data_IF_959800890630
#
_entry.id   IF_959800890630
#
_cell.length_a   1.000
_cell.length_b   1.000
_cell.length_c   1.000
_cell.angle_alpha   90.00
_cell.angle_beta   90.00
_cell.angle_gamma   90.00
#
_symmetry.space_group_name_H-M   'P 1'
#
loop_
_entity.id
_entity.type
_entity.pdbx_description
1 polymer ?
#
# COMPACT_ATOMS: atom_id res chain seq x y z
N UNK A 1 -78.90 -26.69 -0.42
CA UNK A 1 -77.86 -27.75 -0.07
C UNK A 1 -76.82 -27.71 -1.07
N UNK A 2 -75.64 -27.23 -1.21
CA UNK A 2 -74.52 -27.11 -2.21
C UNK A 2 -74.15 -27.34 -3.18
N UNK A 3 -73.51 -27.82 -4.52
CA UNK A 3 -72.50 -27.98 -5.14
C UNK A 3 -72.03 -26.88 -5.85
N UNK A 4 -70.84 -26.41 -5.42
CA UNK A 4 -69.69 -26.39 -5.43
C UNK A 4 -69.51 -26.29 -6.92
N UNK A 5 -67.71 -26.03 -7.70
CA UNK A 5 -66.99 -25.05 -7.51
C UNK A 5 -66.41 -24.99 -8.68
N UNK A 6 -66.48 -23.69 -9.28
CA UNK A 6 -65.72 -23.29 -10.45
C UNK A 6 -64.37 -22.63 -10.44
N UNK A 7 -63.39 -23.20 -10.23
CA UNK A 7 -62.23 -23.00 -9.90
C UNK A 7 -61.72 -22.35 -11.30
N UNK A 8 -61.18 -20.47 -10.72
CA UNK A 8 -60.28 -19.81 -11.11
C UNK A 8 -58.81 -20.32 -11.07
N UNK A 9 -58.17 -20.86 -12.08
CA UNK A 9 -56.89 -21.05 -12.27
C UNK A 9 -55.91 -20.13 -12.78
N UNK A 10 -56.36 -19.17 -11.82
CA UNK A 10 -55.04 -18.10 -12.27
C UNK A 10 -53.94 -18.36 -11.80
N UNK A 11 -53.48 -19.21 -13.23
CA UNK A 11 -52.08 -19.36 -12.62
C UNK A 11 -50.85 -18.06 -12.54
N UNK A 12 -50.73 -17.99 -11.23
CA UNK A 12 -50.23 -16.91 -10.32
C UNK A 12 -48.65 -16.87 -10.72
N UNK A 13 -47.76 -17.33 -11.61
CA UNK A 13 -46.27 -17.57 -11.83
C UNK A 13 -45.88 -16.54 -11.28
N UNK A 14 -46.24 -16.55 -9.79
CA UNK A 14 -44.79 -15.72 -8.76
C UNK A 14 -43.15 -16.12 -9.35
N UNK A 15 -42.79 -15.46 -10.12
CA UNK A 15 -41.86 -15.67 -10.12
C UNK A 15 -40.90 -15.43 -8.59
N UNK A 16 -40.08 -16.91 -8.47
CA UNK A 16 -39.06 -16.31 -7.57
C UNK A 16 -38.08 -15.84 -8.45
N UNK A 17 -38.07 -14.38 -8.04
CA UNK A 17 -37.34 -13.53 -7.48
C UNK A 17 -36.58 -13.86 -6.52
N UNK A 18 -36.17 -14.74 -5.80
CA UNK A 18 -34.99 -15.07 -4.80
C UNK A 18 -34.04 -13.72 -4.93
N UNK A 19 -34.29 -12.87 -4.00
CA UNK A 19 -33.19 -11.56 -4.01
C UNK A 19 -31.74 -12.09 -4.59
N UNK A 20 -31.83 -11.75 -5.80
CA UNK A 20 -29.91 -12.54 -5.91
C UNK A 20 -29.52 -11.71 -5.00
N UNK A 21 -28.66 -12.33 -4.12
CA UNK A 21 -27.93 -11.48 -3.15
C UNK A 21 -26.96 -10.55 -3.50
N UNK A 22 -27.73 -9.35 -3.29
CA UNK A 22 -26.84 -8.29 -3.36
C UNK A 22 -25.34 -8.15 -2.71
N UNK A 23 -24.52 -9.25 -3.05
CA UNK A 23 -23.06 -9.52 -2.73
C UNK A 23 -22.48 -8.22 -2.39
N UNK A 24 -22.98 -7.35 -2.12
CA UNK A 24 -21.59 -6.27 -1.24
C UNK A 24 -20.06 -7.37 -1.15
N UNK A 25 -18.99 -6.93 -0.98
CA UNK A 25 -17.60 -7.08 -1.24
C UNK A 25 -17.19 -8.18 -0.25
N UNK A 26 -18.11 -8.72 0.38
CA UNK A 26 -17.68 -9.84 1.73
C UNK A 26 -17.11 -11.21 0.93
N UNK A 27 -17.52 -11.59 0.02
CA UNK A 27 -16.66 -12.84 -1.06
C UNK A 27 -15.72 -12.78 -1.24
N UNK A 28 -14.76 -11.36 -1.67
CA UNK A 28 -13.42 -11.15 -1.83
C UNK A 28 -12.73 -11.13 -0.54
N UNK A 29 -13.57 -10.56 0.27
CA UNK A 29 -12.41 -9.99 1.48
C UNK A 29 -12.11 -11.56 2.63
N UNK A 30 -13.33 -12.59 2.03
CA UNK A 30 -13.06 -13.63 2.86
C UNK A 30 -12.26 -14.74 1.92
N UNK A 31 -11.99 -14.30 0.57
CA UNK A 31 -11.26 -15.60 -0.26
C UNK A 31 -9.46 -14.93 -0.31
N UNK A 32 -9.40 -13.35 0.13
CA UNK A 32 -8.12 -13.08 0.33
C UNK A 32 -7.66 -13.22 1.90
N UNK A 33 -8.67 -13.45 3.23
CA UNK A 33 -8.10 -13.47 3.97
C UNK A 33 -7.77 -14.75 4.62
N UNK A 34 -8.65 -15.52 3.79
CA UNK A 34 -8.56 -17.29 3.95
C UNK A 34 -7.33 -17.80 2.89
N UNK A 35 -7.15 -17.00 2.04
CA UNK A 35 -5.77 -17.52 1.19
C UNK A 35 -4.69 -16.72 2.12
N UNK A 36 -4.74 -15.74 3.08
CA UNK A 36 -3.27 -15.14 3.58
C UNK A 36 -2.91 -16.02 5.03
N UNK A 37 -4.67 -16.21 5.17
CA UNK A 37 -4.43 -17.49 6.68
C UNK A 37 -3.43 -19.28 6.28
N UNK A 38 -3.70 -19.29 4.81
CA UNK A 38 -3.34 -20.45 4.46
C UNK A 38 -2.05 -20.83 4.04
N UNK A 39 -1.33 -19.74 3.86
CA UNK A 39 0.20 -19.20 3.55
C UNK A 39 1.05 -19.05 5.27
N UNK A 40 0.36 -19.17 6.06
CA UNK A 40 0.69 -18.91 7.72
C UNK A 40 1.82 -20.64 7.97
N UNK A 41 2.82 -19.95 8.72
CA UNK A 41 2.89 -21.23 9.18
C UNK A 41 2.51 -22.28 10.03
N UNK A 42 2.93 -23.43 9.91
CA UNK A 42 1.47 -24.61 10.97
C UNK A 42 0.96 -24.07 12.52
N UNK A 43 2.33 -23.61 12.94
CA UNK A 43 2.24 -23.66 13.98
C UNK A 43 1.81 -21.77 14.78
N UNK A 44 1.40 -21.08 13.59
CA UNK A 44 0.70 -19.91 13.40
C UNK A 44 -0.98 -20.50 13.35
N UNK A 45 -1.40 -20.59 12.73
CA UNK A 45 -2.06 -21.82 12.01
C UNK A 45 -3.09 -22.29 13.64
N UNK A 46 -2.10 -23.18 14.51
CA UNK A 46 -2.66 -23.77 15.42
C UNK A 46 -2.98 -22.94 16.55
N UNK A 47 -2.42 -21.52 16.57
CA UNK A 47 -2.35 -21.20 17.86
C UNK A 47 -3.58 -20.37 17.41
N UNK A 48 -3.58 -19.71 16.31
CA UNK A 48 -5.24 -19.29 16.39
C UNK A 48 -6.25 -20.09 16.55
N UNK A 49 -6.10 -21.29 16.04
CA UNK A 49 -7.02 -22.79 16.58
C UNK A 49 -8.21 -22.12 15.26
N UNK A 50 -9.60 -22.04 16.21
CA UNK A 50 -11.11 -21.30 15.58
C UNK A 50 -10.90 -20.38 15.70
N UNK A 51 -10.22 -19.23 16.06
CA UNK A 51 -10.12 -18.20 15.37
C UNK A 51 -9.78 -17.92 13.92
N UNK A 52 -8.86 -18.57 13.54
CA UNK A 52 -8.53 -18.52 12.35
C UNK A 52 -9.73 -18.70 11.07
N UNK A 53 -10.77 -19.92 11.22
CA UNK A 53 -12.00 -19.86 10.25
C UNK A 53 -12.48 -18.49 10.92
N UNK A 54 -13.01 -18.18 11.83
CA UNK A 54 -13.30 -17.06 12.07
C UNK A 54 -12.96 -15.65 11.60
N UNK A 55 -11.81 -15.56 11.55
CA UNK A 55 -10.87 -14.55 11.64
C UNK A 55 -11.23 -14.27 9.51
N UNK A 56 -11.36 -15.76 8.92
CA UNK A 56 -11.75 -15.84 7.31
C UNK A 56 -12.81 -15.38 6.90
N UNK A 57 -13.67 -15.80 7.56
CA UNK A 57 -15.50 -16.33 7.44
C UNK A 57 -16.02 -14.84 8.31
N UNK A 58 -16.08 -13.99 8.96
CA UNK A 58 -16.64 -13.49 10.12
C UNK A 58 -15.48 -12.15 10.51
N UNK A 59 -14.45 -11.76 10.77
CA UNK A 59 -14.21 -10.98 11.52
C UNK A 59 -13.01 -10.01 10.33
N UNK A 60 -12.84 -10.42 9.31
CA UNK A 60 -12.44 -9.43 8.08
C UNK A 60 -13.71 -8.38 7.50
N UNK A 61 -14.98 -8.58 8.19
CA UNK A 61 -16.01 -7.82 7.93
C UNK A 61 -16.34 -6.62 8.71
N UNK A 62 -15.38 -6.75 10.06
CA UNK A 62 -16.15 -5.99 11.58
C UNK A 62 -16.48 -4.32 10.90
N UNK A 63 -15.43 -3.89 10.01
CA UNK A 63 -15.85 -2.36 9.58
C UNK A 63 -16.84 -2.07 8.87
N UNK A 64 -17.45 -3.18 8.01
CA UNK A 64 -18.41 -2.99 7.17
C UNK A 64 -19.68 -3.48 8.08
N UNK A 65 -19.51 -4.36 8.88
CA UNK A 65 -20.78 -4.81 9.81
C UNK A 65 -20.86 -3.73 10.87
N UNK A 66 -20.03 -2.90 11.72
CA UNK A 66 -20.23 -2.09 12.78
C UNK A 66 -21.62 -1.37 12.99
N UNK A 67 -22.58 -1.38 12.27
CA UNK A 67 -24.24 -0.75 12.81
C UNK A 67 -24.80 -2.49 12.76
N UNK A 68 -24.63 -3.64 12.45
CA UNK A 68 -25.10 -4.70 12.66
C UNK A 68 -24.63 -5.55 13.60
N UNK A 69 -23.76 -5.39 13.93
CA UNK A 69 -22.99 -6.22 14.85
C UNK A 69 -22.14 -5.69 15.57
N UNK A 70 -23.16 -5.67 16.34
CA UNK A 70 -22.70 -4.40 18.07
C UNK A 70 -21.89 -4.81 18.66
N UNK A 71 -21.80 -6.40 18.67
CA UNK A 71 -20.63 -7.13 19.76
C UNK A 71 -19.18 -6.83 19.12
N UNK A 72 -19.08 -7.10 17.75
CA UNK A 72 -17.91 -6.50 16.79
C UNK A 72 -17.39 -5.43 17.13
N UNK A 73 -18.25 -4.09 16.82
CA UNK A 73 -18.06 -2.75 15.92
C UNK A 73 -17.08 -2.30 17.07
N UNK A 74 -17.06 -2.43 18.26
CA UNK A 74 -15.81 -2.12 19.52
C UNK A 74 -14.21 -2.17 18.81
N UNK A 75 -13.95 -3.47 18.46
CA UNK A 75 -12.80 -3.61 17.48
C UNK A 75 -12.72 -2.67 16.34
N UNK A 76 -13.39 -2.17 15.85
CA UNK A 76 -13.44 -1.16 14.57
C UNK A 76 -12.88 0.06 15.06
N UNK A 77 -13.05 0.57 15.72
CA UNK A 77 -12.89 1.55 16.85
C UNK A 77 -11.65 2.25 17.49
N UNK A 78 -11.09 3.48 16.98
CA UNK A 78 -9.88 4.15 17.78
C UNK A 78 -9.98 4.61 19.16
N UNK A 79 -9.29 4.57 20.23
CA UNK A 79 -9.39 5.34 21.71
C UNK A 79 -8.95 6.71 21.22
N UNK A 80 -8.57 7.20 20.09
CA UNK A 80 -8.66 8.75 19.69
C UNK A 80 -9.49 9.27 19.37
N UNK A 81 -10.70 8.26 18.76
CA UNK A 81 -12.41 8.73 18.00
C UNK A 81 -13.19 7.79 18.95
N UNK A 82 -13.30 8.10 20.33
CA UNK A 82 -14.48 7.55 21.08
C UNK A 82 -15.87 7.60 20.68
N UNK A 83 -16.47 6.62 20.90
CA UNK A 83 -17.54 6.30 20.34
C UNK A 83 -17.87 6.60 18.56
N UNK A 84 -16.89 6.46 17.75
CA UNK A 84 -16.83 6.64 16.12
C UNK A 84 -16.71 4.95 16.03
N UNK A 85 -17.31 3.95 15.94
CA UNK A 85 -17.96 3.06 15.08
C UNK A 85 -17.46 2.64 13.69
N UNK A 86 -17.79 3.23 12.98
CA UNK A 86 -17.54 3.83 11.76
C UNK A 86 -16.25 4.59 11.41
N UNK A 87 -14.78 4.13 11.20
CA UNK A 87 -13.73 5.07 10.90
C UNK A 87 -13.93 4.63 9.05
N UNK A 88 -13.89 5.93 8.22
CA UNK A 88 -13.86 6.07 6.59
C UNK A 88 -12.38 5.51 6.69
N UNK A 89 -11.54 5.97 7.07
CA UNK A 89 -9.48 5.22 7.14
C UNK A 89 -9.92 3.83 6.96
N UNK A 90 -10.69 3.17 7.28
CA UNK A 90 -10.70 1.71 7.06
C UNK A 90 -10.76 1.36 5.64
N UNK A 91 -11.81 2.26 5.35
CA UNK A 91 -12.48 1.67 3.87
C UNK A 91 -11.68 2.74 2.38
N UNK A 92 -11.04 3.52 3.12
CA UNK A 92 -10.66 4.75 1.89
C UNK A 92 -9.32 4.78 2.05
N UNK A 93 -8.08 4.61 1.12
CA UNK A 93 -6.64 5.58 1.04
C UNK A 93 -6.90 7.05 1.96
N UNK A 94 -5.72 7.49 2.42
CA UNK A 94 -5.73 8.61 2.70
C UNK A 94 -4.15 8.94 2.67
N UNK A 95 -3.61 9.78 3.85
CA UNK A 95 -2.60 10.08 3.55
C UNK A 95 -1.72 9.46 4.39
N UNK A 96 -0.59 9.41 4.34
CA UNK A 96 0.47 8.11 4.88
C UNK A 96 0.62 8.44 6.41
N UNK A 97 0.81 9.44 7.30
CA UNK A 97 1.45 10.03 8.66
C UNK A 97 -0.72 8.56 8.90
N UNK A 98 -2.03 9.22 8.80
CA UNK A 98 -2.83 8.34 9.58
C UNK A 98 -3.17 7.41 8.97
N UNK A 99 -2.74 6.83 7.74
CA UNK A 99 -2.92 5.48 7.32
C UNK A 99 -1.60 4.29 8.46
N UNK A 100 -0.44 4.99 8.73
CA UNK A 100 0.58 4.63 9.63
C UNK A 100 0.08 4.33 11.00
N UNK A 101 -0.66 5.51 11.91
CA UNK A 101 -1.42 5.35 13.27
C UNK A 101 -2.44 4.72 13.26
N UNK A 102 -3.16 4.27 11.72
CA UNK A 102 -4.52 3.42 12.38
C UNK A 102 -3.88 2.06 12.28
N UNK A 103 -2.95 1.52 11.10
CA UNK A 103 -2.11 0.22 11.19
C UNK A 103 -1.47 -0.08 12.53
N UNK A 104 -0.96 1.30 12.82
CA UNK A 104 0.02 0.35 14.42
C UNK A 104 -1.22 0.50 15.43
N UNK A 105 -2.20 1.41 15.45
CA UNK A 105 -3.33 1.47 16.56
C UNK A 105 -3.86 -0.22 16.57
N UNK A 106 -4.56 -0.31 15.40
CA UNK A 106 -4.50 -2.39 15.22
C UNK A 106 -3.85 -3.02 15.73
N UNK A 107 -2.81 -3.25 14.56
CA UNK A 107 -1.50 -3.83 14.92
C UNK A 107 -1.12 -4.05 16.46
N UNK A 108 -1.10 -2.99 17.20
CA UNK A 108 -0.68 -2.56 18.77
C UNK A 108 -1.66 -3.73 19.42
N UNK A 109 -2.88 -3.40 19.01
CA UNK A 109 -3.98 -3.71 19.57
C UNK A 109 -3.53 -5.61 19.36
N UNK A 110 -3.65 -5.93 18.05
CA UNK A 110 -3.95 -7.26 18.15
C UNK A 110 -2.63 -8.20 18.92
N UNK A 111 -1.49 -7.55 18.65
CA UNK A 111 -0.07 -7.87 19.33
C UNK A 111 -0.27 -8.04 21.07
N UNK A 112 -1.30 -7.43 21.97
CA UNK A 112 -0.96 -6.83 22.64
C UNK A 112 -2.23 -8.21 23.31
N UNK A 113 -3.30 -8.65 22.66
CA UNK A 113 -3.97 -9.17 22.76
C UNK A 113 -3.76 -10.82 22.84
N UNK A 114 -2.66 -10.81 21.35
CA UNK A 114 -2.03 -12.17 21.47
C UNK A 114 -0.97 -12.43 23.10
N UNK A 115 -0.37 -11.53 23.23
CA UNK A 115 0.31 -11.47 24.45
C UNK A 115 -0.04 -12.10 25.71
N UNK A 116 -1.93 -11.19 25.66
CA UNK A 116 -2.27 -11.70 26.87
C UNK A 116 -2.97 -13.00 27.16
N UNK A 117 -3.05 -13.48 25.81
CA UNK A 117 -3.73 -14.82 25.56
C UNK A 117 -5.22 -14.50 24.92
N UNK A 118 -5.73 -13.77 24.65
CA UNK A 118 -7.05 -13.39 24.58
C UNK A 118 -6.59 -13.50 23.03
N UNK A 119 -6.70 -14.48 22.56
CA UNK A 119 -7.01 -14.56 21.20
C UNK A 119 -8.01 -14.25 20.21
N UNK A 120 -9.02 -14.60 20.78
CA UNK A 120 -10.27 -14.41 20.21
C UNK A 120 -10.17 -12.27 19.92
N UNK A 121 -9.73 -11.62 21.06
CA UNK A 121 -9.50 -10.19 20.72
C UNK A 121 -8.65 -9.63 19.77
N UNK A 122 -7.69 -10.49 19.93
CA UNK A 122 -6.39 -10.39 19.35
C UNK A 122 -6.98 -10.76 17.35
N UNK A 123 -7.65 -11.68 17.47
CA UNK A 123 -7.67 -12.11 16.02
C UNK A 123 -9.09 -11.33 15.41
N UNK A 124 -9.97 -10.55 16.09
CA UNK A 124 -10.93 -9.23 15.69
C UNK A 124 -10.03 -8.34 15.53
N UNK A 125 -9.02 -7.69 16.00
CA UNK A 125 -8.29 -6.50 15.37
C UNK A 125 -7.40 -7.30 14.84
N UNK A 126 -7.16 -8.38 14.35
CA UNK A 126 -6.39 -8.54 12.88
C UNK A 126 -7.60 -8.44 11.78
N UNK A 127 -8.28 -8.17 12.09
CA UNK A 127 -9.46 -8.91 11.02
C UNK A 127 -9.94 -7.48 10.55
N UNK A 128 -10.24 -6.63 11.81
CA UNK A 128 -10.27 -5.14 11.25
C UNK A 128 -8.98 -4.68 10.60
N UNK A 129 -7.82 -4.88 11.07
CA UNK A 129 -6.93 -4.83 10.22
C UNK A 129 -7.04 -5.24 8.37
N UNK A 130 -7.15 -6.63 8.41
CA UNK A 130 -7.49 -7.47 7.33
C UNK A 130 -7.98 -6.66 6.63
N UNK A 131 -9.63 -6.07 7.24
CA UNK A 131 -10.15 -5.43 5.89
C UNK A 131 -9.67 -4.43 5.20
N UNK A 132 -9.13 -3.11 5.88
CA UNK A 132 -8.34 -2.08 5.79
C UNK A 132 -7.40 -2.95 4.63
N UNK A 133 -6.60 -3.72 4.76
CA UNK A 133 -5.91 -4.32 3.88
C UNK A 133 -6.38 -4.43 2.29
N UNK A 134 -7.32 -5.27 2.35
CA UNK A 134 -8.44 -5.69 1.44
C UNK A 134 -8.89 -4.81 0.59
N UNK A 135 -9.93 -3.54 1.31
CA UNK A 135 -10.11 -2.30 0.92
C UNK A 135 -9.12 -1.76 0.19
N UNK A 136 -8.37 -1.18 0.77
CA UNK A 136 -7.29 -0.41 -0.10
C UNK A 136 -6.80 -1.14 -1.29
N UNK A 137 -6.16 -2.56 -1.26
CA UNK A 137 -5.91 -2.91 -2.27
C UNK A 137 -7.09 -3.40 -3.35
N UNK A 138 -8.48 -2.95 -2.80
CA UNK A 138 -9.66 -2.93 -3.98
C UNK A 138 -9.55 -2.48 -5.34
N UNK A 139 -9.46 -2.31 -6.47
CA UNK A 139 -9.83 -1.75 -7.36
C UNK A 139 -11.17 -0.63 -7.39
N UNK A 140 -12.00 -0.64 -6.65
CA UNK A 140 -13.01 0.48 -6.34
C UNK A 140 -13.07 1.24 -5.55
N UNK A 141 -11.74 1.06 -4.42
CA UNK A 141 -10.88 1.69 -3.58
C UNK A 141 -10.26 2.85 -3.84
N UNK A 142 -9.53 2.79 -4.85
CA UNK A 142 -7.92 2.84 -5.22
C UNK A 142 -8.08 4.05 -5.81
N UNK A 143 -9.47 5.03 -6.46
CA UNK A 143 -9.48 5.63 -7.25
C UNK A 143 -9.84 7.41 -6.59
N UNK A 144 -8.82 7.75 -5.80
CA UNK A 144 -8.90 8.60 -5.22
C UNK A 144 -10.44 10.03 -5.52
N UNK A 145 -11.35 10.32 -4.83
CA UNK A 145 -12.58 11.07 -4.94
C UNK A 145 -12.98 10.52 -5.91
N UNK A 146 -13.40 9.02 -6.75
CA UNK A 146 -13.89 8.71 -7.07
C UNK A 146 -14.76 7.21 -7.02
N UNK A 147 -14.89 6.77 -6.15
CA UNK A 147 -15.11 5.18 -5.67
C UNK A 147 -16.40 4.61 -6.19
N UNK A 148 -17.22 5.55 -6.73
CA UNK A 148 -18.41 4.97 -7.62
C UNK A 148 -18.11 5.45 -9.26
N UNK A 149 -16.66 5.75 -9.78
CA UNK A 149 -16.61 5.90 -11.19
C UNK A 149 -17.39 6.36 -11.96
N UNK A 150 -17.76 7.57 -11.23
CA UNK A 150 -18.76 8.78 -11.68
C UNK A 150 -17.98 9.73 -12.86
N UNK A 151 -16.55 10.13 -12.08
CA UNK A 151 -15.57 10.99 -13.25
C UNK A 151 -14.94 9.90 -14.12
N UNK A 152 -14.84 8.88 -13.70
CA UNK A 152 -13.96 7.87 -15.10
C UNK A 152 -15.13 7.65 -16.20
N UNK A 153 -16.15 7.30 -15.80
CA UNK A 153 -17.40 7.50 -16.92
C UNK A 153 -17.21 8.54 -18.26
N UNK A 154 -16.66 9.74 -17.67
CA UNK A 154 -16.66 10.72 -18.35
C UNK A 154 -15.45 11.04 -19.63
N UNK A 155 -14.22 10.10 -18.50
CA UNK A 155 -12.89 9.79 -19.62
C UNK A 155 -13.25 8.21 -20.46
N UNK A 156 -13.83 7.48 -20.15
CA UNK A 156 -14.63 6.04 -20.76
C UNK A 156 -15.97 6.03 -20.52
N UNK A 157 -16.60 6.40 -21.50
CA UNK A 157 -18.21 6.13 -21.72
C UNK A 157 -18.71 4.72 -21.51
N UNK A 158 -19.86 4.55 -20.70
CA UNK A 158 -20.03 2.97 -20.51
C UNK A 158 -21.27 2.61 -21.78
N UNK A 159 -20.75 1.78 -22.06
CA UNK A 159 -22.28 1.33 -22.80
C UNK A 159 -23.52 1.62 -22.45
N UNK A 160 -24.56 1.51 -23.95
CA UNK A 160 -25.71 2.10 -23.51
C UNK A 160 -26.78 0.95 -22.72
N UNK A 161 -26.13 -0.31 -22.13
CA UNK A 161 -26.27 -1.19 -21.46
C UNK A 161 -25.94 -0.72 -19.60
N UNK A 162 -24.91 0.06 -19.57
CA UNK A 162 -24.03 0.43 -18.29
C UNK A 162 -24.21 1.57 -18.11
N UNK A 163 -25.30 2.00 -18.41
CA UNK A 163 -24.51 3.80 -18.64
C UNK A 163 -25.52 4.66 -17.43
N UNK A 164 -26.39 3.66 -16.67
CA UNK A 164 -27.17 4.23 -15.41
C UNK A 164 -26.50 3.04 -14.26
N UNK A 165 -25.62 2.74 -14.33
CA UNK A 165 -24.79 1.63 -13.68
C UNK A 165 -24.02 2.09 -12.64
N UNK A 166 -23.80 1.71 -11.57
CA UNK A 166 -22.88 2.55 -10.50
C UNK A 166 -21.87 1.64 -10.63
N UNK A 167 -20.90 1.42 -10.71
CA UNK A 167 -19.36 0.80 -11.15
C UNK A 167 -18.98 0.39 -10.19
N UNK A 168 -19.13 0.60 -8.86
CA UNK A 168 -18.10 0.53 -7.51
C UNK A 168 -18.63 -1.23 -7.41
N UNK A 169 -20.00 -1.72 -7.77
CA UNK A 169 -20.10 -2.98 -6.82
C UNK A 169 -19.78 -4.00 -8.09
N UNK A 170 -19.64 -3.99 -9.40
CA UNK A 170 -19.43 -4.53 -10.66
C UNK A 170 -17.89 -4.79 -10.82
N UNK A 171 -17.14 -3.78 -10.38
CA UNK A 171 -15.48 -3.51 -10.41
C UNK A 171 -15.32 -3.98 -9.43
N UNK A 172 -16.00 -4.91 -8.35
CA UNK A 172 -15.15 -4.90 -7.09
C UNK A 172 -15.76 -6.55 -6.74
N UNK A 173 -17.03 -6.87 -6.83
CA UNK A 173 -17.63 -7.76 -6.69
C UNK A 173 -17.39 -8.83 -7.83
N UNK A 174 -16.80 -10.19 -7.21
CA UNK A 174 -16.05 -10.89 -7.98
C UNK A 174 -16.58 -12.49 -7.17
N UNK A 175 -16.94 -13.88 -7.72
CA UNK A 175 -16.81 -14.98 -7.25
C UNK A 175 -15.45 -15.71 -7.92
N UNK A 176 -14.33 -15.79 -6.89
CA UNK A 176 -13.20 -16.21 -7.00
C UNK A 176 -12.18 -16.75 -6.32
N UNK A 177 -11.51 -17.87 -6.26
CA UNK A 177 -11.16 -18.36 -5.34
C UNK A 177 -9.78 -17.81 -5.53
N UNK A 178 -8.90 -17.18 -4.06
CA UNK A 178 -7.46 -16.53 -4.09
C UNK A 178 -6.74 -17.73 -3.62
N UNK A 179 -5.59 -17.95 -4.21
CA UNK A 179 -4.57 -18.84 -3.94
C UNK A 179 -3.25 -18.19 -4.35
N UNK A 180 -2.00 -17.95 -2.89
CA UNK A 180 -0.70 -17.59 -3.00
C UNK A 180 0.26 -19.01 -2.76
N UNK A 181 0.18 -19.24 -4.19
CA UNK A 181 1.02 -19.99 -4.32
C UNK A 181 2.23 -20.11 -4.26
N UNK A 182 3.31 -20.85 -3.49
CA UNK A 182 4.73 -20.86 -3.29
C UNK A 182 4.39 -19.38 -2.59
N UNK A 183 4.21 -18.38 -1.90
CA UNK A 183 4.26 -17.41 -1.23
C UNK A 183 4.57 -17.85 0.28
N UNK A 184 5.58 -17.42 0.85
CA UNK A 184 6.10 -17.46 2.37
C UNK A 184 6.29 -15.93 2.75
N UNK A 185 5.41 -15.68 3.89
CA UNK A 185 5.32 -14.31 4.37
C UNK A 185 6.30 -13.66 5.22
N UNK A 186 6.51 -12.43 4.92
CA UNK A 186 7.78 -11.76 5.47
C UNK A 186 7.49 -11.00 6.86
N UNK A 187 8.46 -11.32 7.30
CA UNK A 187 8.39 -10.46 8.55
C UNK A 187 8.61 -9.14 8.44
N UNK A 188 7.50 -8.10 8.76
CA UNK A 188 7.53 -6.47 8.55
C UNK A 188 8.71 -5.84 9.44
N UNK A 189 8.46 -6.63 10.59
CA UNK A 189 9.56 -6.15 11.62
C UNK A 189 9.47 -6.03 12.98
N UNK A 190 10.63 -5.90 13.92
CA UNK A 190 10.90 -6.43 15.32
C UNK A 190 9.57 -5.68 16.35
N UNK A 191 9.63 -4.79 16.12
CA UNK A 191 8.33 -3.94 17.44
C UNK A 191 7.29 -3.43 16.36
N UNK A 192 6.14 -3.02 17.08
CA UNK A 192 4.70 -2.52 16.11
C UNK A 192 5.26 -1.27 14.94
N UNK A 193 6.10 -0.52 15.89
CA UNK A 193 6.54 0.86 15.20
C UNK A 193 6.97 0.05 13.48
N UNK A 194 8.29 -0.58 13.38
CA UNK A 194 8.55 -1.02 12.42
C UNK A 194 7.92 -1.76 11.82
N UNK A 195 6.79 -2.30 12.28
CA UNK A 195 6.19 -3.52 11.55
C UNK A 195 5.18 -2.33 10.48
N UNK A 196 4.63 -1.57 11.12
CA UNK A 196 3.19 -0.64 10.76
C UNK A 196 4.01 0.10 9.98
N UNK A 197 5.12 0.66 9.70
CA UNK A 197 5.75 1.61 8.65
C UNK A 197 6.09 0.87 7.70
N UNK A 198 6.44 -0.35 7.91
CA UNK A 198 6.61 -1.26 6.49
C UNK A 198 5.48 -1.42 5.81
N UNK A 199 4.20 -1.96 6.44
CA UNK A 199 3.40 -2.43 5.98
C UNK A 199 2.66 -1.49 5.02
N UNK A 200 2.42 -0.12 5.98
CA UNK A 200 2.12 0.91 5.13
C UNK A 200 2.72 1.18 3.87
N UNK A 201 4.01 0.73 3.71
CA UNK A 201 4.66 0.45 1.92
C UNK A 201 4.56 -0.04 1.51
N UNK A 202 4.07 -1.44 2.28
CA UNK A 202 3.55 -2.57 1.26
C UNK A 202 1.93 -2.29 0.88
N UNK A 203 1.21 -1.91 1.64
CA UNK A 203 0.39 -1.35 1.35
C UNK A 203 0.06 -0.27 0.26
N UNK A 204 1.01 0.69 -0.19
CA UNK A 204 1.00 1.39 -1.45
C UNK A 204 1.41 0.20 -2.52
N UNK A 205 2.16 -0.59 -2.18
CA UNK A 205 2.13 -1.41 -3.48
C UNK A 205 1.36 -2.25 -3.80
N UNK A 206 0.09 -2.65 -3.14
CA UNK A 206 -1.08 -3.33 -3.55
C UNK A 206 -2.02 -2.53 -4.09
N UNK A 207 -2.01 -0.93 -3.25
CA UNK A 207 -2.92 0.12 -4.22
C UNK A 207 -2.58 0.26 -5.69
N UNK A 208 -1.39 0.42 -5.74
CA UNK A 208 -0.90 0.39 -7.43
C UNK A 208 -1.26 -0.03 -8.02
N UNK A 209 -0.83 -2.16 -7.79
CA UNK A 209 -1.27 -3.18 -8.42
C UNK A 209 -2.80 -3.37 -9.04
N UNK A 210 -3.84 -2.45 -7.58
CA UNK A 210 -5.65 -2.80 -7.85
C UNK A 210 -5.35 -1.31 -8.82
N UNK A 211 -4.84 -0.52 -8.71
CA UNK A 211 -5.08 0.59 -9.67
C UNK A 211 -4.94 0.46 -11.35
N UNK A 212 -3.64 -0.30 -11.40
CA UNK A 212 -3.32 -0.60 -12.33
C UNK A 212 -4.32 -1.93 -13.11
N UNK A 213 -5.69 -2.66 -12.38
CA UNK A 213 -6.22 -3.47 -12.77
C UNK A 213 -7.52 -2.65 -13.06
N UNK A 214 -8.14 -1.52 -12.32
CA UNK A 214 -9.18 -0.81 -12.80
C UNK A 214 -9.47 -0.27 -13.98
N UNK A 215 -8.93 0.30 -14.91
CA UNK A 215 -9.31 0.65 -16.12
C UNK A 215 -9.45 -0.79 -16.84
N UNK A 216 -8.70 -1.88 -17.02
CA UNK A 216 -9.09 -3.52 -17.76
C UNK A 216 -10.07 -3.59 -17.19
N UNK A 217 -10.53 -3.37 -15.92
CA UNK A 217 -12.11 -4.27 -15.54
C UNK A 217 -13.08 -3.76 -16.33
N UNK A 218 -12.98 -1.74 -16.09
CA UNK A 218 -13.98 -1.50 -16.57
C UNK A 218 -14.20 -1.67 -18.06
N UNK A 219 -12.99 -1.74 -18.65
CA UNK A 219 -13.39 -2.10 -20.52
C UNK A 219 -13.86 -3.36 -20.59
N UNK A 220 -13.47 -4.39 -19.39
CA UNK A 220 -13.68 -5.91 -19.30
C UNK A 220 -15.07 -5.95 -19.49
N UNK A 221 -16.16 -4.80 -18.34
CA UNK A 221 -17.51 -4.66 -18.05
C UNK A 221 -18.21 -4.41 -18.96
N UNK A 222 -17.69 -3.59 -19.86
CA UNK A 222 -18.56 -2.75 -20.74
C UNK A 222 -18.53 -3.59 -21.85
N UNK A 223 -17.67 -4.62 -22.24
CA UNK A 223 -17.56 -5.58 -22.98
C UNK A 223 -18.23 -6.97 -22.91
N UNK A 224 -18.78 -7.14 -21.40
CA UNK A 224 -19.76 -7.96 -21.08
C UNK A 224 -18.79 -9.54 -21.23
N UNK A 225 -17.06 -8.84 -20.60
CA UNK A 225 -16.24 -10.04 -20.36
C UNK A 225 -15.93 -10.38 -19.41
N UNK A 226 -16.76 -11.48 -19.00
CA UNK A 226 -16.67 -11.81 -17.43
C UNK A 226 -15.49 -12.28 -17.12
N UNK A 227 -14.60 -13.02 -17.88
CA UNK A 227 -13.17 -13.69 -17.73
C UNK A 227 -12.45 -12.92 -17.62
N UNK A 228 -11.89 -11.78 -18.50
CA UNK A 228 -11.33 -10.56 -18.12
C UNK A 228 -11.82 -10.13 -17.04
N UNK A 229 -12.89 -9.35 -16.59
CA UNK A 229 -13.27 -9.21 -15.15
C UNK A 229 -12.59 -9.75 -14.10
N UNK A 230 -13.47 -11.27 -13.97
CA UNK A 230 -12.48 -12.19 -13.03
C UNK A 230 -10.68 -11.79 -13.38
N UNK A 231 -10.18 -12.17 -14.28
CA UNK A 231 -8.35 -12.33 -14.26
C UNK A 231 -7.83 -10.75 -13.63
N UNK A 232 -8.83 -9.76 -14.00
CA UNK A 232 -7.96 -8.04 -13.11
C UNK A 232 -8.36 -8.64 -11.75
N UNK A 233 -9.40 -8.87 -10.65
CA UNK A 233 -10.38 -8.91 -9.71
C UNK A 233 -8.93 -9.48 -9.04
N UNK A 234 -8.65 -10.96 -9.66
CA UNK A 234 -7.56 -12.17 -9.03
C UNK A 234 -6.47 -11.07 -9.31
N UNK A 235 -5.82 -10.58 -10.19
CA UNK A 235 -4.54 -10.15 -9.73
C UNK A 235 -4.73 -9.02 -8.92
N UNK A 236 -5.59 -8.53 -8.43
CA UNK A 236 -5.14 -7.35 -7.14
C UNK A 236 -5.40 -8.25 -5.97
N UNK A 237 -6.82 -9.37 -5.71
CA UNK A 237 -6.63 -10.23 -4.74
C UNK A 237 -5.52 -11.12 -4.40
N UNK A 238 -4.89 -11.02 -5.28
CA UNK A 238 -3.32 -12.33 -4.86
C UNK A 238 -2.37 -11.01 -4.30
N UNK A 239 -2.31 -9.72 -5.13
CA UNK A 239 -1.16 -8.93 -3.95
C UNK A 239 -2.25 -8.72 -2.41
N UNK A 240 -2.77 -8.10 -2.92
CA UNK A 240 -3.58 -7.84 -1.32
C UNK A 240 -3.79 -9.29 -0.41
N UNK A 241 -3.75 -10.66 -0.27
CA UNK A 241 -3.50 -11.54 0.27
C UNK A 241 -2.02 -11.74 0.45
N UNK A 242 -1.14 -11.59 -0.05
CA UNK A 242 0.57 -11.11 0.17
C UNK A 242 0.77 -10.35 1.42
N UNK A 243 0.40 -9.50 0.96
CA UNK A 243 0.42 -8.30 1.96
C UNK A 243 -0.65 -8.50 3.43
N UNK A 244 -1.57 -9.05 2.91
CA UNK A 244 -2.29 -9.43 4.45
C UNK A 244 -1.38 -10.49 5.15
N UNK A 245 -0.84 -11.57 4.15
CA UNK A 245 -0.38 -12.68 4.80
C UNK A 245 1.02 -12.20 5.73
N UNK A 246 1.49 -10.92 4.99
CA UNK A 246 2.95 -10.70 5.84
C UNK A 246 2.19 -9.83 6.96
N UNK A 247 1.49 -9.29 7.04
CA UNK A 247 0.87 -8.56 8.25
C UNK A 247 0.32 -9.88 9.71
N UNK A 248 -0.49 -10.51 8.92
CA UNK A 248 -0.66 -11.59 10.02
C UNK A 248 0.49 -12.75 10.78
N UNK A 249 1.35 -12.77 9.81
CA UNK A 249 2.59 -13.45 10.21
C UNK A 249 3.47 -12.40 11.71
N UNK A 250 3.43 -11.32 10.96
CA UNK A 250 3.98 -10.45 11.68
C UNK A 250 3.51 -10.32 13.27
N UNK A 251 2.14 -9.73 13.09
CA UNK A 251 1.36 -9.37 14.26
C UNK A 251 1.81 -11.02 15.33
N UNK A 252 1.51 -12.06 15.02
CA UNK A 252 1.49 -13.63 15.32
C UNK A 252 3.30 -13.96 16.17
N UNK A 253 4.06 -13.17 15.23
CA UNK A 253 5.63 -13.17 15.47
C UNK A 253 5.64 -12.20 16.82
N UNK A 254 5.16 -11.03 16.97
CA UNK A 254 5.37 -9.62 17.75
C UNK A 254 5.02 -10.35 18.98
N UNK A 255 3.39 -10.76 18.63
CA UNK A 255 2.58 -11.33 19.61
C UNK A 255 2.89 -12.22 20.58
N UNK A 256 3.89 -13.38 19.83
CA UNK A 256 4.36 -14.57 20.93
C UNK A 256 5.84 -14.64 20.70
N UNK A 257 6.59 -13.41 20.46
CA UNK A 257 7.81 -13.38 20.45
C UNK A 257 8.36 -14.14 19.91
N UNK A 258 8.23 -14.43 19.03
CA UNK A 258 9.06 -15.68 17.86
C UNK A 258 9.16 -14.68 16.76
N UNK A 259 10.50 -14.73 16.73
CA UNK A 259 11.25 -14.08 15.61
C UNK A 259 12.50 -15.02 15.25
N UNK A 260 12.56 -15.75 13.82
CA UNK A 260 13.78 -16.45 13.41
C UNK A 260 15.02 -15.55 13.46
N UNK A 261 16.58 -16.22 13.49
CA UNK A 261 17.14 -15.24 13.58
C UNK A 261 18.08 -14.53 12.30
N UNK A 262 17.64 -15.77 11.42
CA UNK A 262 17.33 -14.66 9.97
C UNK A 262 16.78 -14.08 9.62
N UNK A 263 15.71 -13.60 10.11
CA UNK A 263 14.47 -12.62 9.63
C UNK A 263 14.73 -11.26 10.89
N UNK A 264 15.34 -11.78 12.03
CA UNK A 264 15.95 -10.32 12.63
C UNK A 264 17.05 -9.67 12.02
N UNK A 265 18.07 -10.29 11.03
CA UNK A 265 19.22 -10.03 10.84
C UNK A 265 18.69 -8.93 9.33
N UNK A 266 18.14 -9.32 8.43
CA UNK A 266 17.22 -9.03 7.42
C UNK A 266 16.65 -7.58 7.77
N UNK A 267 16.11 -7.33 9.00
CA UNK A 267 15.17 -6.39 9.77
C UNK A 267 16.28 -5.00 9.87
N UNK A 268 17.75 -5.57 10.18
CA UNK A 268 18.78 -4.24 10.53
C UNK A 268 19.34 -3.56 9.37
N UNK A 269 18.71 -3.58 7.71
CA UNK A 269 18.66 -2.22 7.30
C UNK A 269 17.77 -2.71 6.06
N UNK A 270 17.27 -1.45 5.78
CA UNK A 270 16.10 -0.93 4.60
C UNK A 270 16.46 -0.18 3.76
N UNK A 271 15.86 -0.51 2.45
CA UNK A 271 16.18 0.68 1.14
C UNK A 271 14.64 0.96 0.85
N UNK A 272 15.20 2.90 1.47
CA UNK A 272 13.69 3.27 1.33
C UNK A 272 13.57 3.92 -0.62
N UNK A 273 14.73 3.81 -1.08
CA UNK A 273 14.52 4.00 -2.97
C UNK A 273 13.05 3.87 -3.39
N UNK A 274 12.52 2.78 -3.39
CA UNK A 274 10.90 2.50 -3.91
C UNK A 274 10.13 3.11 -2.81
N UNK A 275 10.80 3.62 -1.97
CA UNK A 275 9.45 3.87 -0.81
C UNK A 275 8.77 5.71 -0.84
N UNK A 276 6.79 5.71 -0.83
CA UNK A 276 6.73 6.82 -1.16
C UNK A 276 7.01 8.28 -0.38
N UNK A 277 7.33 9.01 -0.87
CA UNK A 277 7.36 10.65 -0.11
C UNK A 277 6.36 10.86 0.39
N UNK A 278 6.04 11.64 1.22
CA UNK A 278 4.87 12.16 1.78
C UNK A 278 4.36 13.08 0.58
N UNK A 279 5.02 13.96 -0.24
CA UNK A 279 4.65 14.81 -1.34
C UNK A 279 3.86 13.69 -2.63
N UNK A 280 3.60 12.45 -2.61
CA UNK A 280 3.43 11.38 -3.22
C UNK A 280 1.63 11.05 -2.53
N UNK A 281 1.14 12.09 -2.76
CA UNK A 281 -0.72 11.97 -1.89
C UNK A 281 -1.28 11.32 -2.41
N UNK A 282 -1.21 10.95 -3.86
CA UNK A 282 -2.47 9.93 -4.37
C UNK A 282 -1.98 9.30 -5.59
N UNK A 283 -0.62 9.45 -5.71
CA UNK A 283 0.46 9.39 -7.05
C UNK A 283 1.42 8.36 -7.07
N UNK A 284 1.77 7.33 -8.46
CA UNK A 284 2.88 6.45 -7.91
C UNK A 284 4.09 6.96 -7.96
N UNK A 285 4.36 8.64 -7.80
CA UNK A 285 5.48 9.53 -7.29
C UNK A 285 5.06 10.90 -7.20
N UNK A 286 5.78 11.38 -6.68
CA UNK A 286 5.24 12.61 -6.24
C UNK A 286 5.53 13.60 -7.65
N UNK A 287 4.31 13.54 -8.63
CA UNK A 287 4.09 14.43 -9.91
C UNK A 287 3.95 15.75 -9.27
N UNK A 288 2.91 16.42 -8.43
CA UNK A 288 2.52 17.34 -7.90
C UNK A 288 4.28 18.39 -7.70
N UNK A 289 5.26 17.50 -7.23
CA UNK A 289 6.39 18.22 -7.82
C UNK A 289 7.54 18.55 -8.75
N UNK A 290 6.46 18.52 -9.68
CA UNK A 290 6.91 19.39 -11.13
C UNK A 290 8.23 20.48 -10.65
N UNK A 291 9.64 19.60 -10.73
CA UNK A 291 10.44 21.18 -11.04
C UNK A 291 10.59 21.45 -12.32
N UNK A 292 10.52 22.51 -12.70
CA UNK A 292 10.59 23.62 -13.91
C UNK A 292 11.92 23.47 -14.47
N UNK A 293 11.80 24.76 -15.74
CA UNK A 293 12.93 24.51 -16.09
C UNK A 293 14.34 24.44 -15.78
N UNK A 294 15.49 23.54 -16.34
CA UNK A 294 15.36 23.41 -17.67
C UNK A 294 14.75 22.02 -18.59
N UNK A 295 14.40 21.30 -17.18
CA UNK A 295 14.18 19.79 -17.40
C UNK A 295 12.22 19.83 -16.56
N UNK A 296 11.51 19.46 -17.67
CA UNK A 296 10.32 19.25 -16.90
C UNK A 296 10.31 17.78 -16.52
N UNK A 297 10.08 17.46 -15.27
CA UNK A 297 10.16 16.30 -14.82
C UNK A 297 9.86 16.04 -13.29
N UNK A 298 9.60 15.17 -12.77
CA UNK A 298 9.35 14.71 -11.33
C UNK A 298 10.35 13.72 -11.11
N UNK A 299 10.22 13.42 -9.68
CA UNK A 299 11.21 12.48 -8.86
C UNK A 299 10.87 10.83 -9.71
N UNK A 300 11.54 10.10 -9.36
CA UNK A 300 11.62 8.50 -9.72
C UNK A 300 12.44 7.69 -9.36
N UNK A 301 11.83 6.40 -8.65
CA UNK A 301 12.70 5.56 -8.26
C UNK A 301 13.07 4.44 -9.10
N UNK A 302 14.06 4.04 -9.13
CA UNK A 302 14.89 3.08 -9.97
C UNK A 302 15.82 3.49 -11.51
N UNK A 303 15.07 4.95 -12.27
CA UNK A 303 15.17 5.12 -12.98
C UNK A 303 15.37 6.73 -12.91
N UNK A 304 16.11 7.40 -14.41
CA UNK A 304 16.27 8.75 -14.42
C UNK A 304 15.60 8.95 -16.01
N UNK A 305 14.93 10.21 -15.90
CA UNK A 305 14.20 10.27 -17.38
C UNK A 305 15.41 11.78 -17.61
N UNK A 306 16.11 10.98 -18.77
CA UNK A 306 16.97 11.54 -20.05
C UNK A 306 15.74 12.95 -20.92
N UNK A 307 15.82 14.25 -20.31
CA UNK A 307 14.74 15.46 -21.36
C UNK A 307 13.67 15.11 -20.75
N UNK A 308 13.36 14.15 -19.47
CA UNK A 308 12.23 14.22 -19.12
C UNK A 308 10.96 13.06 -19.84
N UNK A 309 11.74 12.29 -20.97
CA UNK A 309 11.05 11.47 -21.65
C UNK A 309 11.47 9.69 -21.95
N UNK A 310 13.25 9.65 -21.63
CA UNK A 310 13.82 8.47 -22.45
C UNK A 310 14.51 8.07 -21.10
N UNK A 311 13.40 7.23 -20.37
CA UNK A 311 13.95 5.98 -19.37
C UNK A 311 15.72 5.60 -19.45
N UNK A 312 16.29 6.16 -18.59
CA UNK A 312 17.71 5.58 -18.42
C UNK A 312 17.99 4.86 -16.77
N UNK A 313 18.92 3.73 -16.53
CA UNK A 313 19.38 3.32 -16.12
C UNK A 313 19.87 4.38 -14.50
N UNK A 314 19.45 4.16 -13.29
CA UNK A 314 20.57 5.16 -12.60
C UNK A 314 21.90 4.84 -12.36
N UNK A 315 22.94 5.82 -12.99
CA UNK A 315 24.31 5.38 -13.33
C UNK A 315 24.86 6.56 -12.41
N UNK A 316 25.79 6.38 -11.84
CA UNK A 316 26.75 6.96 -10.75
C UNK A 316 28.22 7.05 -10.93
N UNK A 317 29.20 8.37 -11.02
CA UNK A 317 30.49 7.66 -11.40
C UNK A 317 31.37 7.59 -10.12
N UNK A 318 31.72 6.23 -9.89
CA UNK A 318 32.62 5.97 -8.82
C UNK A 318 33.96 5.88 -8.84
N UNK A 319 34.87 5.86 -7.98
CA UNK A 319 36.34 5.87 -8.20
C UNK A 319 36.95 5.08 -8.84
N UNK A 320 36.24 4.09 -9.23
CA UNK A 320 36.89 2.74 -10.03
C UNK A 320 36.05 2.80 -11.40
N UNK A 321 34.96 4.27 -11.74
CA UNK A 321 34.66 4.22 -13.13
C UNK A 321 33.28 3.96 -12.86
N UNK A 322 32.20 4.35 -13.52
CA UNK A 322 30.61 4.43 -14.10
C UNK A 322 30.33 2.85 -13.08
N UNK A 323 29.10 2.99 -12.36
CA UNK A 323 28.29 2.10 -11.52
C UNK A 323 26.89 2.52 -12.00
N UNK A 324 26.42 1.20 -12.69
CA UNK A 324 24.55 0.99 -12.45
C UNK A 324 24.13 0.81 -11.11
N UNK A 325 22.84 1.05 -10.29
CA UNK A 325 22.45 0.91 -9.47
C UNK A 325 20.81 0.54 -10.06
N UNK A 326 20.50 -0.57 -8.90
CA UNK A 326 18.94 -1.07 -9.30
C UNK A 326 18.12 -0.36 -8.27
N UNK A 327 18.87 0.67 -7.20
CA UNK A 327 17.61 0.54 -5.88
C UNK A 327 18.45 2.80 -5.87
N UNK A 328 17.42 3.27 -6.25
CA UNK A 328 17.54 5.17 -5.91
C UNK A 328 17.14 5.68 -6.40
N UNK A 329 17.06 6.94 -6.57
CA UNK A 329 15.91 8.06 -6.51
C UNK A 329 16.63 9.30 -7.35
N UNK A 330 16.21 9.08 -8.62
CA UNK A 330 16.65 10.26 -9.32
C UNK A 330 15.53 11.76 -9.03
N UNK A 331 15.78 12.92 -8.68
CA UNK A 331 15.13 13.69 -8.43
C UNK A 331 15.76 15.38 -8.94
N UNK A 332 14.62 15.97 -9.29
CA UNK A 332 15.14 17.56 -9.49
C UNK A 332 15.15 18.63 -8.79
N UNK A 333 15.35 19.79 -8.83
CA UNK A 333 15.94 20.64 -8.45
C UNK A 333 14.50 21.67 -7.45
N UNK A 334 14.77 21.45 -5.98
CA UNK A 334 13.76 22.84 -5.76
C UNK A 334 12.94 22.38 -4.71
N UNK A 335 12.56 21.13 -4.72
CA UNK A 335 11.67 20.32 -4.07
C UNK A 335 11.92 19.22 -3.04
N UNK A 336 11.57 19.07 -1.51
CA UNK A 336 12.23 18.09 -1.11
C UNK A 336 11.17 16.55 -1.28
N UNK A 337 11.78 15.81 -0.71
CA UNK A 337 11.50 14.40 -0.85
C UNK A 337 11.20 13.99 0.70
N UNK A 338 9.98 13.80 1.42
CA UNK A 338 10.06 13.83 2.93
C UNK A 338 9.24 12.12 3.07
N UNK A 339 10.00 11.37 3.72
CA UNK A 339 9.98 9.96 4.01
C UNK A 339 9.39 10.30 5.69
N UNK A 340 8.55 9.41 6.21
CA UNK A 340 7.95 9.24 7.47
C UNK A 340 9.04 8.13 7.99
N UNK A 341 9.15 8.38 9.16
CA UNK A 341 9.94 7.33 10.22
C UNK A 341 9.83 6.77 11.28
N UNK A 342 9.39 5.66 11.29
CA UNK A 342 9.32 5.01 12.93
C UNK A 342 10.31 5.19 14.18
N UNK A 343 9.72 6.43 15.36
CA UNK A 343 10.68 7.23 15.51
C UNK A 343 11.41 6.48 16.75
N UNK A 344 12.72 6.19 16.50
CA UNK A 344 13.55 5.51 17.45
C UNK A 344 13.92 3.81 17.16
N UNK A 345 13.50 3.52 15.91
CA UNK A 345 13.94 2.07 15.00
C UNK A 345 15.02 2.15 14.33
N UNK A 346 15.45 3.58 13.61
CA UNK A 346 16.27 3.72 12.96
C UNK A 346 17.60 4.62 13.31
N UNK A 347 18.60 4.27 13.62
CA UNK A 347 19.58 5.32 14.00
C UNK A 347 20.31 6.34 13.06
N UNK A 348 20.55 5.28 11.74
CA UNK A 348 21.58 5.70 10.52
C UNK A 348 20.95 5.95 9.34
N UNK A 349 20.97 7.21 8.67
CA UNK A 349 20.97 7.05 7.43
C UNK A 349 21.97 7.14 6.34
N UNK A 350 21.85 6.09 5.48
CA UNK A 350 23.27 6.33 4.34
C UNK A 350 22.45 6.43 2.45
N UNK A 351 23.39 7.11 1.95
CA UNK A 351 23.18 7.74 0.77
C UNK A 351 24.10 7.76 -0.12
N UNK A 352 24.41 7.71 -1.36
CA UNK A 352 25.59 8.36 -2.52
C UNK A 352 24.96 9.25 -3.17
N UNK A 353 24.98 10.57 -2.80
CA UNK A 353 25.20 11.61 -3.56
C UNK A 353 25.75 12.02 -4.91
N UNK A 354 24.98 11.91 -6.06
CA UNK A 354 26.49 12.32 -7.37
C UNK A 354 25.06 12.46 -8.27
N UNK A 355 25.35 13.02 -9.83
CA UNK A 355 25.10 13.13 -10.83
C UNK A 355 25.44 11.79 -12.11
N UNK A 356 24.32 11.65 -12.76
CA UNK A 356 24.48 10.97 -13.81
C UNK A 356 25.74 11.49 -14.84
N UNK A 357 26.76 10.62 -14.96
CA UNK A 357 27.96 10.42 -15.44
C UNK A 357 27.72 11.13 -16.93
N UNK A 358 26.75 10.57 -17.58
CA UNK A 358 26.36 11.73 -18.81
C UNK A 358 25.86 12.90 -19.20
N UNK A 359 24.59 12.38 -18.74
CA UNK A 359 23.52 13.71 -18.37
C UNK A 359 23.72 15.10 -17.60
N UNK A 360 24.43 14.44 -16.56
CA UNK A 360 24.75 15.43 -15.47
C UNK A 360 25.98 15.77 -15.43
N UNK A 361 26.92 15.61 -16.44
CA UNK A 361 28.33 15.93 -16.40
C UNK A 361 28.64 17.36 -16.40
N UNK A 362 27.53 18.46 -16.88
CA UNK A 362 28.43 19.69 -16.55
C UNK A 362 28.11 20.19 -15.36
N UNK A 363 26.63 19.33 -14.92
CA UNK A 363 25.82 19.69 -13.53
C UNK A 363 26.61 19.92 -12.29
N UNK A 364 26.12 20.55 -11.52
CA UNK A 364 26.43 21.15 -9.70
C UNK A 364 25.45 21.65 -9.01
N UNK A 365 25.17 20.50 -8.16
CA UNK A 365 23.94 19.97 -7.10
C UNK A 365 24.69 20.29 -5.72
N UNK A 366 23.86 20.63 -4.79
CA UNK A 366 23.98 20.60 -3.49
C UNK A 366 22.94 19.52 -3.22
N UNK A 367 23.32 18.42 -2.38
CA UNK A 367 22.54 17.50 -1.83
C UNK A 367 22.16 18.03 -0.20
N UNK A 368 20.88 18.13 0.25
CA UNK A 368 21.04 18.17 1.36
C UNK A 368 20.11 17.16 2.45
N UNK A 369 20.55 16.62 3.30
CA UNK A 369 19.45 15.76 4.20
C UNK A 369 19.25 16.32 5.32
N UNK A 370 17.95 16.75 5.47
CA UNK A 370 17.23 17.37 7.24
C UNK A 370 16.47 16.35 7.87
N UNK A 371 16.58 16.41 8.90
CA UNK A 371 15.70 15.41 9.82
C UNK A 371 15.10 16.45 10.70
N UNK A 372 13.73 16.20 10.66
CA UNK A 372 12.53 17.33 11.64
C UNK A 372 12.90 18.81 11.39
N UNK A 373 13.24 18.81 9.79
CA UNK A 373 13.54 20.38 9.11
C UNK A 373 15.04 20.83 10.05
N UNK A 374 15.82 20.15 10.36
CA UNK A 374 17.49 20.61 10.22
C UNK A 374 18.13 19.82 9.67
N UNK A 375 18.94 19.74 9.23
CA UNK A 375 20.21 20.16 8.15
C UNK A 375 20.94 19.24 9.20
N UNK A 376 21.23 17.75 8.89
CA UNK A 376 21.98 16.26 9.03
C UNK A 376 23.25 16.63 8.53
N UNK A 377 23.12 16.58 7.10
CA UNK A 377 23.99 16.69 6.48
C UNK A 377 24.14 17.59 4.71
N UNK A 378 25.20 18.32 4.16
CA UNK A 378 25.18 18.56 3.18
C UNK A 378 26.19 18.40 2.09
N UNK A 379 26.30 18.36 1.15
CA UNK A 379 27.26 18.30 -0.29
C UNK A 379 27.05 18.88 -1.15
N UNK A 380 28.22 19.60 -1.97
CA UNK A 380 28.02 19.70 -3.59
C UNK A 380 28.94 18.62 -4.01
N UNK A 381 27.94 18.63 -5.29
CA UNK A 381 28.89 17.19 -6.14
C UNK A 381 28.84 17.51 -7.72
N UNK A 382 30.17 18.11 -7.81
CA UNK A 382 29.83 18.22 -9.75
C UNK A 382 30.25 17.48 -10.37
N UNK A 383 29.53 17.22 -11.80
CA UNK A 383 29.22 16.03 -12.74
C UNK A 383 30.08 15.58 -12.76
N UNK A 384 31.77 15.64 -13.26
CA UNK A 384 33.09 15.25 -13.30
C UNK A 384 33.67 14.53 -12.13
N UNK A 385 32.84 14.56 -10.71
CA UNK A 385 33.29 14.44 -9.53
C UNK A 385 32.89 12.59 -9.36
N UNK A 386 33.24 11.76 -8.26
CA UNK A 386 32.55 10.78 -8.46
C UNK A 386 31.99 10.86 -6.60
N UNK A 387 30.60 10.27 -7.11
CA UNK A 387 29.61 10.40 -5.82
C UNK A 387 30.26 10.24 -4.54
N UNK A 388 29.08 11.16 -4.10
CA UNK A 388 29.98 11.03 -2.39
C UNK A 388 29.52 10.44 -1.42
N UNK A 389 29.54 9.52 -0.38
CA UNK A 389 28.53 9.32 0.66
C UNK A 389 28.46 10.24 1.71
N UNK A 390 26.80 10.15 1.91
CA UNK A 390 26.26 10.94 2.66
C UNK A 390 26.23 10.13 3.66
N UNK A 391 26.38 10.16 5.17
CA UNK A 391 25.56 9.66 6.25
C UNK A 391 25.92 10.52 7.16
N UNK A 392 24.52 9.88 8.07
CA UNK A 392 24.02 10.69 9.07
C UNK A 392 23.00 9.83 10.40
N UNK A 393 23.36 10.38 11.32
CA UNK A 393 22.67 9.94 12.32
C UNK A 393 20.95 10.44 12.28
N UNK A 394 19.94 9.52 12.98
CA UNK A 394 18.67 10.06 12.76
C UNK A 394 18.08 9.40 13.95
N UNK A 395 18.69 8.90 14.92
CA UNK A 395 18.06 8.78 16.11
C UNK A 395 16.77 9.74 16.57
N UNK A 396 15.57 9.20 17.02
CA UNK A 396 14.71 10.06 17.50
C UNK A 396 13.70 11.41 16.26
N UNK A 397 14.55 11.11 15.09
CA UNK A 397 13.44 12.00 13.55
C UNK A 397 12.33 11.47 13.42
N UNK A 398 12.21 11.58 13.26
CA UNK A 398 10.49 11.50 12.59
C UNK A 398 10.12 11.61 11.38
N UNK A 399 10.55 12.56 10.80
CA UNK A 399 10.66 13.41 9.04
C UNK A 399 12.19 13.02 8.71
N UNK A 400 12.33 12.38 7.45
CA UNK A 400 13.98 12.52 6.66
C UNK A 400 13.48 13.02 5.62
N UNK A 401 13.92 14.22 5.07
CA UNK A 401 14.08 15.02 3.59
C UNK A 401 15.08 14.74 2.95
N UNK A 402 15.00 14.46 1.77
CA UNK A 402 16.17 14.97 0.94
C UNK A 402 16.11 15.99 -0.02
N UNK A 403 16.47 16.88 -0.37
CA UNK A 403 16.57 18.29 -0.57
C UNK A 403 17.69 18.46 -2.49
N UNK A 404 17.60 18.82 -3.57
CA UNK A 404 18.50 19.43 -3.85
C UNK A 404 18.20 20.72 -4.39
N UNK A 405 19.42 21.51 -4.35
CA UNK A 405 20.15 22.67 -4.75
C UNK A 405 20.56 22.95 -6.06
N UNK A 406 20.18 23.57 -6.80
CA UNK A 406 21.09 23.93 -7.98
C UNK A 406 22.62 24.40 -7.85
N UNK A 407 23.76 24.35 -7.76
CA UNK A 407 24.99 25.29 -7.81
C UNK A 407 25.54 25.35 -8.93
N UNK A 408 25.06 25.23 -9.86
CA UNK A 408 25.87 25.34 -11.24
C UNK A 408 25.06 26.05 -12.33
N UNK A 409 25.63 27.04 -13.41
CA UNK A 409 25.33 27.96 -14.10
C UNK A 409 24.53 27.21 -15.24
N UNK A 410 25.00 26.10 -15.47
CA UNK A 410 23.60 25.00 -16.45
C UNK A 410 23.10 23.97 -15.50
N UNK A 411 21.93 24.52 -15.12
CA UNK A 411 20.60 24.23 -15.07
C UNK A 411 20.24 22.75 -15.77
N UNK A 412 20.49 22.94 -16.61
CA UNK A 412 20.27 21.65 -17.40
C UNK A 412 21.05 20.68 -17.62
N UNK A 413 22.05 20.15 -16.54
CA UNK A 413 22.56 19.34 -16.15
C UNK A 413 22.46 18.73 -14.90
N UNK A 414 21.18 18.89 -13.96
CA UNK A 414 21.51 18.77 -12.77
C UNK A 414 21.12 17.67 -12.57
N UNK A 415 20.55 16.20 -13.34
CA UNK A 415 20.71 14.87 -13.22
C UNK A 415 20.77 14.67 -11.65
N UNK A 416 20.07 14.79 -10.75
CA UNK A 416 20.93 13.91 -9.71
C UNK A 416 20.53 12.88 -9.20
N UNK A 417 21.41 12.23 -8.79
CA UNK A 417 20.51 10.87 -7.79
C UNK A 417 21.05 11.00 -6.30
N UNK A 418 20.00 9.96 -5.94
CA UNK A 418 20.23 9.49 -4.55
C UNK A 418 20.44 8.17 -4.38
N UNK A 419 21.49 7.74 -4.84
CA UNK A 419 21.92 6.24 -4.79
C UNK A 419 21.75 5.29 -3.43
N UNK A 420 21.50 4.04 -3.34
CA UNK A 420 21.10 3.35 -2.54
C UNK A 420 20.67 3.92 -1.08
N UNK A 421 19.62 4.76 -0.72
CA UNK A 421 19.26 4.99 -0.21
C UNK A 421 18.83 4.12 1.03
N UNK A 422 19.73 4.17 2.41
CA UNK A 422 19.04 2.87 3.27
C UNK A 422 19.41 3.95 4.46
N UNK A 423 18.33 2.76 5.58
CA UNK A 423 17.97 3.09 7.01
C UNK A 423 18.70 2.33 7.64
N UNK A 424 19.14 1.90 9.04
CA UNK A 424 19.75 0.91 9.54
C UNK A 424 19.93 1.39 11.19
N UNK A 425 19.87 0.24 12.10
CA UNK A 425 19.51 0.43 13.34
C UNK A 425 20.33 0.45 13.64
#
# INVERSE_FOLDING_TARGET
MPSHAALFSLFLTCALLLPGRALAWGEPHHAITRAAIAVLPPWQRELLGAEATALGDRYCLIPDHVFTDRENARFAQMDSAPGDVYLKILHLPTQQPEVYEVIRYFMERAVLGLREGRTGDAARYMGTLSHQIEDYGSPSHTVPGDNMFTLLQQFLPPSEATKDQLMHGPIENGDFAVTLTEYHPVLLGATVDEASWRLMHRLHEAILNARSTTIPILQALYAEDKESVVKHQLRAAVVDGQVLADALYTIICLGTSKIAQNEGTALEAVGIGNFFPLEALSLYYPQAEFFSAPHWGYPRSGVILAGGKQAMPLKLRMKSGPKEFREGISAGMGKSLTFLLPKGVYRRFAVLAGLHPELGAKGRVEFTISGDDKVLASRIVSGDEAAQPMICEIEGISRLQLSLTSRGIDAKSAYAIWGEPTLRK
#
